data_IF_548518782777
#
_entry.id   IF_548518782777
#
_cell.length_a   1.000
_cell.length_b   1.000
_cell.length_c   1.000
_cell.angle_alpha   90.00
_cell.angle_beta   90.00
_cell.angle_gamma   90.00
#
_symmetry.space_group_name_H-M   'P 1'
#
loop_
_entity.id
_entity.type
_entity.pdbx_description
1 polymer ?
#
# COMPACT_ATOMS: atom_id res chain seq x y z
N UNK A 1 15.57 -10.39 21.13
CA UNK A 1 14.33 -10.01 20.51
C UNK A 1 14.39 -8.71 20.81
N UNK A 2 13.90 -8.10 22.19
CA UNK A 2 14.48 -6.99 22.43
C UNK A 2 15.16 -5.95 21.69
N UNK A 3 16.76 -6.18 22.07
CA UNK A 3 17.59 -5.54 21.11
C UNK A 3 17.51 -4.96 19.70
N UNK A 4 17.30 -6.31 19.24
CA UNK A 4 17.01 -6.62 17.74
C UNK A 4 15.87 -5.48 16.93
N UNK A 5 14.61 -5.34 18.06
CA UNK A 5 13.54 -4.71 17.58
C UNK A 5 13.80 -3.15 17.50
N UNK A 6 14.59 -2.68 18.76
CA UNK A 6 15.17 -1.71 19.17
C UNK A 6 16.52 -1.03 17.47
N UNK A 7 17.46 -1.76 17.63
CA UNK A 7 17.81 -1.62 16.73
C UNK A 7 17.41 -1.20 15.45
N UNK A 8 16.26 -2.14 14.84
CA UNK A 8 15.72 -2.01 13.75
C UNK A 8 14.63 -1.17 13.88
N UNK A 9 14.53 -0.46 14.73
CA UNK A 9 13.24 1.33 15.01
C UNK A 9 14.63 2.17 14.77
N UNK A 10 15.59 1.87 15.46
CA UNK A 10 16.59 2.80 15.24
C UNK A 10 17.14 3.78 13.77
N UNK A 11 17.21 2.04 13.34
CA UNK A 11 17.76 2.21 11.73
C UNK A 11 16.40 2.85 10.92
N UNK A 12 15.40 3.00 11.17
CA UNK A 12 14.07 3.19 10.50
C UNK A 12 14.19 5.15 10.46
N UNK A 13 14.73 5.74 11.80
CA UNK A 13 14.89 7.24 12.27
C UNK A 13 15.88 7.54 10.80
N UNK A 14 16.53 7.39 10.60
CA UNK A 14 17.83 7.91 9.02
C UNK A 14 16.92 8.34 7.94
N UNK A 15 16.24 7.08 7.67
CA UNK A 15 15.54 6.58 6.52
C UNK A 15 14.36 8.20 6.87
N UNK A 16 13.11 7.92 7.82
CA UNK A 16 12.18 9.04 7.81
C UNK A 16 13.36 10.42 7.72
N UNK A 17 14.41 10.61 8.33
CA UNK A 17 14.71 11.95 8.30
C UNK A 17 15.24 12.30 6.71
N UNK A 18 15.60 11.58 5.92
CA UNK A 18 15.91 11.71 4.80
C UNK A 18 14.49 11.78 3.84
N UNK A 19 13.31 10.33 4.07
CA UNK A 19 12.15 11.19 3.58
C UNK A 19 11.69 12.93 3.61
N UNK A 20 11.68 12.97 5.30
CA UNK A 20 11.06 14.37 5.44
C UNK A 20 11.98 15.40 5.50
N UNK A 21 13.44 15.12 4.74
CA UNK A 21 14.01 16.57 3.85
C UNK A 21 13.74 16.66 2.35
N UNK A 22 13.27 15.10 1.90
CA UNK A 22 12.59 15.30 0.66
C UNK A 22 11.64 15.87 0.44
N UNK A 23 10.47 15.50 1.22
CA UNK A 23 9.27 15.97 1.24
C UNK A 23 9.05 17.23 1.30
N UNK A 24 10.14 18.11 2.29
CA UNK A 24 10.12 19.60 2.92
C UNK A 24 10.52 20.09 1.86
N UNK A 25 11.86 19.60 1.14
CA UNK A 25 12.38 19.91 -0.11
C UNK A 25 11.42 20.53 -1.55
N UNK A 26 10.14 19.61 -1.68
CA UNK A 26 9.04 19.60 -2.63
C UNK A 26 8.60 20.76 -2.95
N UNK A 27 8.15 21.86 -1.64
CA UNK A 27 7.98 23.06 -1.88
C UNK A 27 9.30 23.68 -2.22
N UNK A 28 10.33 23.78 -2.79
CA UNK A 28 11.30 24.81 -3.17
C UNK A 28 11.96 23.85 -4.64
N UNK A 29 11.68 22.56 -4.64
CA UNK A 29 12.04 21.61 -6.19
C UNK A 29 10.66 22.26 -7.04
N UNK A 30 9.07 22.19 -6.69
CA UNK A 30 8.21 22.23 -7.51
C UNK A 30 8.14 23.74 -8.38
N UNK A 31 8.01 23.63 -9.48
CA UNK A 31 7.74 24.80 -10.32
C UNK A 31 6.82 25.97 -10.27
N UNK A 32 7.05 27.12 -10.52
CA UNK A 32 6.15 28.47 -9.52
C UNK A 32 6.76 29.01 -8.11
N UNK A 33 6.07 30.30 -8.09
CA UNK A 33 6.32 30.98 -6.52
C UNK A 33 5.33 29.89 -5.50
N UNK A 34 5.58 29.29 -4.23
CA UNK A 34 3.97 29.07 -3.21
C UNK A 34 3.16 29.89 -3.31
N UNK A 35 4.30 31.07 -2.65
CA UNK A 35 3.29 32.27 -2.31
C UNK A 35 2.20 32.78 -3.49
N UNK A 36 2.98 32.93 -4.91
CA UNK A 36 2.03 33.54 -5.80
C UNK A 36 0.64 32.93 -6.18
N UNK A 37 1.44 31.36 -6.21
CA UNK A 37 -0.46 30.71 -6.35
C UNK A 37 -1.50 30.50 -5.60
N UNK A 38 -0.67 30.61 -3.62
CA UNK A 38 -1.98 30.42 -2.77
C UNK A 38 -2.66 32.25 -3.27
N UNK A 39 -1.63 32.82 -3.84
CA UNK A 39 -2.64 34.86 -3.55
C UNK A 39 -3.21 34.29 -5.13
N UNK A 40 -2.80 33.48 -5.78
CA UNK A 40 -3.90 33.99 -6.91
C UNK A 40 -3.86 34.37 -8.01
N UNK A 41 -3.89 34.14 -9.68
CA UNK A 41 -3.81 35.14 -10.55
C UNK A 41 -4.30 36.78 -10.06
N UNK A 42 -5.00 37.40 -9.53
CA UNK A 42 -5.28 38.58 -9.38
C UNK A 42 -4.55 39.18 -8.15
N UNK A 43 -3.35 39.17 -7.77
CA UNK A 43 -3.24 38.93 -6.26
C UNK A 43 -1.73 40.16 -6.82
N UNK A 44 -1.95 41.54 -6.39
CA UNK A 44 -0.61 42.34 -6.29
C UNK A 44 0.58 41.82 -5.85
N UNK A 45 2.05 42.39 -6.21
CA UNK A 45 2.61 41.79 -5.49
C UNK A 45 3.04 41.87 -3.61
N UNK A 46 2.15 42.60 -3.26
CA UNK A 46 1.88 42.99 -1.79
C UNK A 46 1.82 41.82 -0.77
N UNK A 47 0.34 41.46 -1.82
CA UNK A 47 -0.12 40.52 -1.48
C UNK A 47 0.42 39.11 -1.38
N UNK A 48 1.20 38.60 -2.72
CA UNK A 48 2.28 37.95 -2.88
C UNK A 48 3.43 37.64 -1.52
N UNK A 49 4.25 39.15 -1.31
CA UNK A 49 4.50 39.40 -0.60
C UNK A 49 4.19 39.15 1.02
N UNK A 50 3.49 39.28 1.69
CA UNK A 50 2.71 39.21 2.69
C UNK A 50 2.31 37.71 2.75
N UNK A 51 2.21 36.67 1.81
CA UNK A 51 1.91 35.31 2.50
C UNK A 51 3.18 34.83 2.09
N UNK A 52 4.02 35.05 1.16
CA UNK A 52 5.63 34.65 1.49
C UNK A 52 6.21 34.82 2.93
N UNK A 53 5.92 36.22 3.79
CA UNK A 53 6.42 36.60 4.81
C UNK A 53 5.46 35.43 5.89
N UNK A 54 3.85 35.28 5.64
CA UNK A 54 2.95 34.21 6.32
C UNK A 54 3.80 32.92 6.34
N UNK A 55 4.42 32.51 5.31
CA UNK A 55 4.48 30.81 4.98
C UNK A 55 6.38 30.77 5.69
N UNK A 56 6.26 31.81 5.79
CA UNK A 56 8.19 32.37 6.35
C UNK A 56 9.17 31.77 5.23
N UNK A 57 8.34 32.15 3.98
CA UNK A 57 9.44 31.50 2.62
C UNK A 57 10.70 32.54 2.37
N UNK A 58 10.83 33.36 3.19
CA UNK A 58 12.31 34.64 3.26
C UNK A 58 13.01 33.83 4.32
N UNK A 59 12.78 32.66 5.26
CA UNK A 59 13.68 32.47 6.29
C UNK A 59 14.80 31.13 5.20
N UNK A 60 16.17 31.29 5.99
CA UNK A 60 16.95 30.33 5.61
C UNK A 60 16.08 28.75 5.52
N UNK A 61 16.71 27.81 4.46
CA UNK A 61 15.99 26.43 4.39
C UNK A 61 15.99 25.87 5.60
N UNK A 62 17.12 25.53 6.31
CA UNK A 62 17.68 24.69 7.49
C UNK A 62 16.75 24.91 8.59
N UNK A 63 16.54 26.11 8.78
CA UNK A 63 15.94 26.76 9.86
C UNK A 63 14.84 26.72 9.87
N UNK A 64 14.24 26.68 8.79
CA UNK A 64 12.73 26.55 8.23
C UNK A 64 12.24 25.03 8.01
N UNK A 65 13.32 23.98 8.27
CA UNK A 65 13.26 22.66 7.98
C UNK A 65 12.76 22.11 9.48
N UNK A 66 13.82 22.91 10.30
CA UNK A 66 13.98 22.54 11.73
C UNK A 66 12.39 22.33 12.56
N UNK A 67 12.09 24.32 11.80
CA UNK A 67 10.79 24.15 12.76
C UNK A 67 9.72 23.38 12.46
N UNK A 68 9.19 23.25 11.02
CA UNK A 68 8.60 22.01 10.54
C UNK A 68 8.95 20.75 10.87
N UNK A 69 9.88 19.77 10.77
CA UNK A 69 10.44 18.83 11.84
C UNK A 69 9.81 18.80 13.01
N UNK A 70 10.00 20.05 14.17
CA UNK A 70 10.36 20.01 15.36
C UNK A 70 7.79 20.11 15.44
N UNK A 71 7.45 20.30 14.80
CA UNK A 71 6.32 20.70 14.51
C UNK A 71 5.08 19.19 14.43
N UNK A 72 6.09 18.11 13.67
CA UNK A 72 5.62 17.40 13.31
C UNK A 72 5.58 16.40 13.77
N UNK A 73 7.03 16.06 14.73
CA UNK A 73 7.43 15.77 15.79
C UNK A 73 6.41 15.93 17.37
N UNK A 74 5.47 17.33 17.35
CA UNK A 74 4.76 17.38 18.52
C UNK A 74 3.08 17.19 17.10
N UNK A 75 2.76 16.25 16.31
CA UNK A 75 1.80 16.27 15.52
C UNK A 75 0.91 16.80 15.21
N UNK A 76 1.87 18.08 14.40
CA UNK A 76 1.27 19.21 13.51
C UNK A 76 1.62 18.68 12.18
N UNK A 77 0.85 18.52 11.67
CA UNK A 77 1.44 18.21 10.15
C UNK A 77 0.55 19.64 9.21
N UNK A 78 0.87 20.72 9.68
CA UNK A 78 0.07 21.87 9.26
C UNK A 78 -1.02 21.68 9.04
N UNK A 79 -1.83 22.91 8.09
CA UNK A 79 -3.23 23.70 7.64
C UNK A 79 -3.17 23.40 5.99
N UNK A 80 -4.15 22.74 5.78
CA UNK A 80 -4.82 23.10 4.00
C UNK A 80 -4.92 24.11 3.87
N UNK A 81 -4.43 24.59 2.69
CA UNK A 81 -4.13 26.00 2.28
C UNK A 81 -5.64 26.21 1.84
N UNK A 82 -6.32 25.39 1.11
CA UNK A 82 -7.52 25.20 0.57
C UNK A 82 -8.78 25.28 1.58
N UNK A 83 -8.42 24.00 2.34
CA UNK A 83 -10.06 24.05 3.25
C UNK A 83 -9.42 24.31 4.62
N UNK A 84 -9.05 24.74 4.84
CA UNK A 84 -8.16 25.71 6.15
C UNK A 84 -8.26 24.57 7.17
N UNK A 85 -8.42 23.38 6.84
CA UNK A 85 -8.48 22.25 7.82
C UNK A 85 -7.14 21.56 7.98
N UNK A 86 -6.89 21.65 9.72
CA UNK A 86 -5.73 20.74 9.93
C UNK A 86 -5.76 19.17 9.36
N UNK A 87 -4.16 19.16 8.66
CA UNK A 87 -4.29 18.18 7.83
C UNK A 87 -4.06 17.04 8.32
N UNK A 88 -3.93 16.80 9.35
CA UNK A 88 -4.38 15.66 10.36
C UNK A 88 -5.88 15.00 10.61
N UNK A 89 -6.71 16.22 10.46
CA UNK A 89 -8.07 15.83 10.41
C UNK A 89 -8.31 15.64 9.06
N UNK A 90 -7.52 15.72 8.18
CA UNK A 90 -8.08 15.29 6.58
C UNK A 90 -7.79 14.13 6.60
N UNK A 91 -6.54 13.68 7.10
CA UNK A 91 -5.80 12.13 6.32
C UNK A 91 -6.95 11.28 7.67
N UNK A 92 -7.47 11.95 8.90
CA UNK A 92 -7.83 11.14 9.75
C UNK A 92 -9.30 10.20 9.60
N UNK A 93 -9.97 11.61 8.61
CA UNK A 93 -11.40 11.03 7.91
C UNK A 93 -11.34 10.36 6.88
N UNK A 94 -10.38 10.27 5.99
CA UNK A 94 -10.35 9.49 5.15
C UNK A 94 -9.75 8.39 5.15
N UNK A 95 -8.96 8.06 6.55
CA UNK A 95 -8.10 6.69 6.43
C UNK A 95 -8.69 5.53 6.95
N UNK A 96 -10.10 5.37 7.31
CA UNK A 96 -10.85 4.25 7.12
C UNK A 96 -10.88 3.70 5.66
N UNK A 97 -11.49 4.37 4.45
CA UNK A 97 -11.75 3.83 3.33
C UNK A 97 -10.61 3.09 2.20
N UNK A 98 -8.95 3.65 2.83
CA UNK A 98 -7.88 3.74 2.22
C UNK A 98 -7.54 2.46 3.01
N UNK A 99 -7.59 2.06 4.53
CA UNK A 99 -7.35 0.89 5.08
C UNK A 99 -8.39 -0.33 4.93
N UNK A 100 -9.38 -0.37 4.82
CA UNK A 100 -10.58 -1.18 4.49
C UNK A 100 -9.97 -1.34 3.45
N UNK A 101 -9.50 -0.73 2.17
CA UNK A 101 -9.67 -1.24 0.88
C UNK A 101 -8.28 -2.15 0.62
N UNK A 102 -7.42 -1.52 1.35
CA UNK A 102 -6.27 -2.41 1.47
C UNK A 102 -6.08 -3.80 1.93
N UNK A 103 -7.17 -3.40 3.09
CA UNK A 103 -7.20 -5.09 4.14
C UNK A 103 -8.19 -5.75 3.50
N UNK A 104 -8.96 -5.49 3.01
CA UNK A 104 -9.74 -6.51 1.71
C UNK A 104 -8.64 -6.76 0.92
N UNK A 105 -8.34 -5.96 -0.06
CA UNK A 105 -7.39 -6.51 -1.05
C UNK A 105 -6.38 -7.44 -0.35
N UNK A 106 -5.82 -7.65 0.55
CA UNK A 106 -4.70 -8.13 0.90
C UNK A 106 -5.51 -9.62 1.50
N UNK A 107 -6.24 -9.13 2.44
CA UNK A 107 -7.08 -11.02 2.05
C UNK A 107 -7.40 -11.57 1.16
N UNK A 108 -7.87 -11.00 0.89
CA UNK A 108 -8.64 -11.78 -1.00
C UNK A 108 -6.98 -12.23 -1.66
N UNK A 109 -6.48 -11.39 -2.35
CA UNK A 109 -4.75 -11.82 -2.41
C UNK A 109 -4.41 -12.44 -1.90
N UNK A 110 -3.95 -13.12 -0.81
CA UNK A 110 -3.49 -14.13 0.00
C UNK A 110 -4.64 -15.40 -0.08
N UNK A 111 -5.60 -15.26 0.11
CA UNK A 111 -6.53 -15.98 0.24
C UNK A 111 -6.94 -16.80 -1.29
N UNK A 112 -6.77 -16.11 -2.13
CA UNK A 112 -6.82 -16.62 -3.56
C UNK A 112 -5.23 -17.29 -4.13
N UNK A 113 -4.08 -16.11 -3.58
CA UNK A 113 -2.81 -16.45 -4.65
C UNK A 113 -1.89 -17.47 -4.06
N UNK A 114 -2.10 -17.84 -2.51
CA UNK A 114 -1.75 -18.84 -2.19
C UNK A 114 -1.71 -20.39 -2.34
N UNK A 115 -3.25 -20.32 -2.15
CA UNK A 115 -3.75 -21.72 -2.62
C UNK A 115 -3.58 -22.19 -4.72
N UNK A 116 -3.95 -21.21 -5.04
CA UNK A 116 -3.48 -20.83 -6.66
C UNK A 116 -2.30 -21.52 -6.98
N UNK A 117 -1.05 -20.80 -6.19
CA UNK A 117 0.48 -21.05 -6.24
C UNK A 117 0.66 -22.68 -5.73
N UNK A 118 0.18 -23.01 -4.40
CA UNK A 118 0.00 -24.43 -4.21
C UNK A 118 -0.28 -25.12 -5.31
N UNK A 119 -1.53 -25.19 -5.77
CA UNK A 119 -1.67 -25.84 -6.53
C UNK A 119 -1.12 -25.75 -8.15
N UNK A 120 -0.61 -25.03 -8.24
CA UNK A 120 0.25 -24.68 -9.81
C UNK A 120 1.65 -25.29 -9.25
N UNK A 121 2.05 -25.31 -8.47
CA UNK A 121 3.33 -26.19 -7.59
C UNK A 121 3.35 -27.24 -7.72
N UNK A 122 1.72 -28.07 -6.99
CA UNK A 122 1.62 -29.70 -7.56
C UNK A 122 1.19 -30.30 -8.46
N UNK A 123 0.92 -29.59 -9.43
CA UNK A 123 0.36 -29.79 -10.96
C UNK A 123 1.50 -29.29 -11.99
N UNK A 124 2.55 -28.91 -11.41
CA UNK A 124 3.87 -28.43 -12.02
C UNK A 124 3.67 -29.25 -13.72
N UNK A 125 4.35 -28.44 -14.64
CA UNK A 125 4.27 -28.75 -15.85
C UNK A 125 2.96 -28.97 -16.67
N UNK A 126 1.99 -29.24 -15.78
CA UNK A 126 0.49 -29.49 -16.36
C UNK A 126 -0.21 -28.26 -16.94
N UNK A 127 -1.13 -28.34 -18.09
CA UNK A 127 -2.43 -27.54 -18.65
C UNK A 127 -2.78 -26.79 -17.41
N UNK A 128 -3.08 -26.94 -15.55
CA UNK A 128 -3.70 -26.74 -14.49
C UNK A 128 -2.57 -25.43 -14.70
N UNK A 129 -0.99 -25.61 -14.54
CA UNK A 129 -0.04 -25.05 -14.37
C UNK A 129 0.15 -23.73 -15.23
N UNK A 130 -0.23 -24.05 -16.57
CA UNK A 130 0.38 -23.18 -17.36
C UNK A 130 -1.21 -22.27 -17.37
N UNK A 131 -2.19 -22.71 -17.29
CA UNK A 131 -3.48 -21.85 -17.30
C UNK A 131 -2.72 -20.60 -16.10
N UNK A 132 -3.23 -21.09 -14.68
CA UNK A 132 -3.00 -20.60 -13.75
C UNK A 132 -1.62 -19.36 -13.68
N UNK A 133 -0.21 -19.63 -14.54
CA UNK A 133 1.01 -18.90 -14.78
C UNK A 133 0.27 -17.79 -15.67
N UNK A 134 -0.53 -18.42 -16.73
CA UNK A 134 -0.75 -17.33 -18.26
C UNK A 134 -1.97 -16.40 -17.44
N UNK A 135 -2.64 -16.69 -16.21
CA UNK A 135 -3.78 -16.07 -15.89
C UNK A 135 -2.98 -15.23 -15.26
N UNK A 136 -1.81 -15.32 -14.80
CA UNK A 136 -1.11 -14.65 -13.38
C UNK A 136 0.05 -13.72 -14.20
N UNK A 137 0.32 -13.71 -15.25
CA UNK A 137 1.04 -12.92 -16.67
C UNK A 137 -0.39 -11.85 -16.96
N UNK A 138 -0.87 -12.53 -17.71
CA UNK A 138 -2.48 -11.37 -17.74
C UNK A 138 -2.61 -10.52 -16.70
N UNK A 139 -2.85 -11.24 -15.33
CA UNK A 139 -3.49 -9.59 -14.87
C UNK A 139 -2.53 -9.04 -13.90
N UNK A 140 -0.80 -9.15 -14.42
CA UNK A 140 0.46 -8.24 -14.08
C UNK A 140 0.33 -7.17 -15.21
N UNK A 141 -0.17 -7.23 -16.38
CA UNK A 141 0.10 -6.79 -17.69
C UNK A 141 -0.91 -5.87 -17.88
N UNK A 142 -2.33 -6.39 -17.38
CA UNK A 142 -3.47 -5.21 -17.95
C UNK A 142 -3.21 -3.91 -16.58
N UNK A 143 -3.45 -2.67 -16.98
CA UNK A 143 -3.27 -1.61 -16.21
C UNK A 143 -5.04 -1.89 -15.07
N UNK A 144 -4.61 -1.72 -13.95
CA UNK A 144 -5.26 -1.52 -12.63
C UNK A 144 -6.76 -0.75 -12.75
N UNK A 145 -6.45 -0.03 -13.56
CA UNK A 145 -7.90 0.99 -14.43
C UNK A 145 -8.63 0.42 -15.07
N UNK A 146 -7.88 -0.20 -16.02
CA UNK A 146 -8.60 -0.85 -16.93
C UNK A 146 -9.36 -2.02 -16.33
N UNK A 147 -9.00 -2.99 -15.71
CA UNK A 147 -9.21 -3.87 -14.77
C UNK A 147 -10.29 -3.24 -14.00
N UNK A 148 -10.47 -2.12 -13.32
CA UNK A 148 -11.11 -1.69 -12.60
C UNK A 148 -13.00 -1.27 -13.78
N UNK A 149 -12.37 -0.50 -14.45
CA UNK A 149 -13.66 -0.36 -15.67
C UNK A 149 -14.39 -1.48 -15.95
N UNK A 150 -13.68 -2.19 -16.42
CA UNK A 150 -14.01 -3.57 -16.84
C UNK A 150 -14.83 -4.13 -16.10
N UNK A 151 -14.49 -4.59 -14.64
CA UNK A 151 -15.51 -4.94 -13.60
C UNK A 151 -16.55 -4.16 -13.05
N UNK A 152 -16.37 -2.77 -13.15
CA UNK A 152 -17.49 -1.93 -12.87
C UNK A 152 -18.54 -2.01 -13.72
N UNK A 153 -18.04 -2.01 -15.13
CA UNK A 153 -19.23 -1.85 -16.40
C UNK A 153 -19.75 -3.65 -16.54
N UNK A 154 -19.22 -4.33 -16.14
CA UNK A 154 -20.10 -5.75 -16.51
C UNK A 154 -20.84 -6.08 -14.86
N UNK A 155 -20.14 -5.87 -14.12
CA UNK A 155 -21.12 -6.58 -12.39
C UNK A 155 -21.53 -5.17 -12.05
N UNK A 156 -21.64 -3.98 -12.03
CA UNK A 156 -22.01 -2.82 -11.52
C UNK A 156 -23.11 -2.12 -12.82
N UNK A 157 -22.82 -2.41 -14.11
CA UNK A 157 -23.85 -2.12 -14.87
C UNK A 157 -24.61 -2.76 -15.97
N UNK A 158 -24.20 -3.71 -15.97
CA UNK A 158 -24.71 -4.83 -17.03
C UNK A 158 -25.31 -5.67 -15.79
N UNK A 159 -24.76 -6.14 -15.52
CA UNK A 159 -25.60 -7.23 -14.41
C UNK A 159 -26.46 -6.69 -13.10
N UNK A 160 -26.25 -5.25 -12.57
CA UNK A 160 -26.40 -4.56 -11.55
C UNK A 160 -26.53 -5.61 -9.89
N UNK A 161 -25.27 -6.10 -10.26
CA UNK A 161 -24.99 -6.82 -8.50
C UNK A 161 -24.09 -6.24 -7.58
N UNK A 162 -23.27 -5.13 -8.18
CA UNK A 162 -22.66 -4.32 -6.66
C UNK A 162 -22.48 -3.06 -7.45
N UNK A 163 -22.12 -1.87 -6.65
CA UNK A 163 -22.62 -0.57 -6.46
C UNK A 163 -21.07 -0.26 -7.44
N UNK A 164 -21.66 0.74 -8.44
CA UNK A 164 -20.47 1.67 -9.21
C UNK A 164 -19.70 2.38 -8.80
N UNK A 165 -19.87 3.36 -7.85
CA UNK A 165 -19.04 3.83 -6.82
C UNK A 165 -19.32 4.12 -5.22
N UNK A 166 -18.43 4.44 -4.67
CA UNK A 166 -19.10 5.21 -3.20
C UNK A 166 -18.13 4.22 -2.31
N UNK A 167 -18.58 4.43 -1.08
CA UNK A 167 -18.14 3.71 -0.32
C UNK A 167 -18.78 4.19 1.05
N UNK A 168 -19.39 2.91 1.84
CA UNK A 168 -20.54 2.93 3.25
C UNK A 168 -19.68 2.42 3.87
N UNK A 169 -19.66 3.23 5.20
CA UNK A 169 -18.35 3.17 6.33
C UNK A 169 -18.71 1.52 7.08
N UNK A 170 -17.33 1.10 8.11
CA UNK A 170 -18.18 -0.16 9.15
C UNK A 170 -19.09 -0.26 9.64
N UNK A 171 -18.95 0.96 10.19
CA UNK A 171 -20.36 1.58 11.84
C UNK A 171 -22.01 1.48 10.79
N UNK A 172 -21.49 1.41 9.21
CA UNK A 172 -23.07 1.47 8.99
C UNK A 172 -23.65 0.14 8.67
N UNK A 173 -23.05 -0.95 8.59
CA UNK A 173 -22.85 -2.12 8.23
C UNK A 173 -21.79 -3.16 7.68
N UNK A 174 -21.68 -4.44 8.17
CA UNK A 174 -20.45 -4.76 7.43
C UNK A 174 -20.65 -5.05 5.53
N UNK A 175 -22.05 -5.87 5.51
CA UNK A 175 -21.94 -6.01 4.11
C UNK A 175 -22.70 -4.96 3.17
N UNK A 176 -23.28 -3.81 3.50
CA UNK A 176 -23.04 -2.56 2.39
C UNK A 176 -21.41 -1.82 2.16
N UNK A 177 -20.99 -1.92 3.48
CA UNK A 177 -19.03 -1.69 3.38
C UNK A 177 -18.73 -3.20 2.24
N UNK A 178 -18.44 -3.58 2.69
CA UNK A 178 -17.84 -5.19 1.90
C UNK A 178 -18.37 -4.89 0.49
N UNK A 179 -19.51 -4.88 0.13
CA UNK A 179 -19.97 -4.66 -1.31
C UNK A 179 -19.48 -3.51 -2.31
N UNK A 180 -19.11 -2.29 -1.48
CA UNK A 180 -18.41 -1.30 -1.79
C UNK A 180 -16.69 -1.24 -2.41
N UNK A 181 -16.04 -2.55 -1.67
CA UNK A 181 -15.31 -2.75 -1.73
C UNK A 181 -14.40 -3.57 -2.42
N UNK A 182 -15.76 -5.04 -3.04
CA UNK A 182 -15.35 -6.18 -3.93
C UNK A 182 -14.89 -5.55 -5.10
N UNK A 183 -15.54 -4.92 -6.10
CA UNK A 183 -14.37 -4.68 -7.26
C UNK A 183 -13.40 -3.62 -7.04
N UNK A 184 -13.21 -2.92 -6.01
CA UNK A 184 -11.83 -1.96 -6.14
C UNK A 184 -11.02 -3.16 -5.64
N UNK A 185 -11.53 -4.14 -5.22
CA UNK A 185 -10.33 -4.51 -4.35
C UNK A 185 -10.04 -5.74 -5.22
N UNK A 186 -10.92 -6.48 -6.07
CA UNK A 186 -10.70 -7.24 -7.44
C UNK A 186 -10.07 -6.87 -8.15
N UNK A 187 -10.02 -5.58 -8.52
CA UNK A 187 -9.32 -5.04 -9.17
C UNK A 187 -7.55 -4.67 -9.68
N UNK A 188 -7.76 -3.88 -7.62
CA UNK A 188 -6.77 -3.80 -7.28
C UNK A 188 -5.87 -5.24 -6.85
N UNK A 189 -6.51 -6.13 -6.49
CA UNK A 189 -6.18 -7.60 -6.25
C UNK A 189 -5.13 -8.21 -7.42
N UNK A 190 -5.93 -8.32 -8.45
CA UNK A 190 -5.19 -8.81 -9.60
C UNK A 190 -3.90 -9.06 -9.61
N UNK A 191 -3.17 -7.49 -9.50
CA UNK A 191 -1.67 -7.74 -9.49
C UNK A 191 -0.88 -8.24 -8.58
N UNK A 192 -1.25 -8.28 -7.46
CA UNK A 192 -0.95 -8.93 -6.27
C UNK A 192 -1.15 -10.29 -6.20
N UNK A 193 -2.53 -10.79 -6.33
CA UNK A 193 -2.98 -11.98 -6.35
C UNK A 193 -1.93 -12.68 -7.44
N UNK A 194 -1.49 -11.92 -8.42
CA UNK A 194 -0.50 -12.78 -9.67
C UNK A 194 1.32 -12.84 -9.38
N UNK A 195 1.25 -11.97 -9.01
CA UNK A 195 2.97 -11.48 -7.97
C UNK A 195 3.12 -12.96 -7.14
N UNK A 196 1.90 -13.09 -6.18
CA UNK A 196 1.94 -13.96 -4.67
C UNK A 196 1.55 -15.09 -5.47
N UNK A 197 0.50 -15.44 -6.29
CA UNK A 197 0.74 -17.11 -6.72
C UNK A 197 2.03 -17.76 -7.88
N UNK A 198 2.76 -16.46 -8.43
CA UNK A 198 4.23 -16.72 -8.92
C UNK A 198 4.95 -17.14 -8.01
N UNK A 199 5.20 -16.39 -6.54
CA UNK A 199 6.37 -16.54 -6.06
C UNK A 199 5.32 -18.22 -5.16
N UNK A 200 4.67 -18.06 -5.15
CA UNK A 200 4.70 -18.84 -4.16
C UNK A 200 4.50 -20.60 -4.49
N UNK A 201 3.85 -20.50 -6.01
CA UNK A 201 4.91 -21.89 -7.29
C UNK A 201 6.11 -21.91 -6.70
N UNK A 202 7.05 -20.56 -7.00
CA UNK A 202 8.41 -21.02 -7.45
C UNK A 202 8.86 -21.60 -6.11
N UNK A 203 8.54 -20.84 -4.58
CA UNK A 203 9.47 -21.66 -3.45
C UNK A 203 8.38 -23.04 -3.11
N UNK A 204 7.10 -23.15 -3.73
CA UNK A 204 7.04 -24.73 -3.00
C UNK A 204 7.19 -25.64 -4.11
N UNK A 205 7.76 -25.50 -5.51
CA UNK A 205 8.68 -26.35 -6.29
C UNK A 205 9.80 -26.27 -5.74
N UNK A 206 10.84 -25.89 -5.07
CA UNK A 206 11.97 -25.75 -4.31
C UNK A 206 12.33 -26.42 -3.57
N UNK A 207 11.04 -26.50 -2.87
CA UNK A 207 10.92 -27.10 -0.83
C UNK A 207 10.45 -28.86 -1.45
N UNK A 208 9.26 -28.75 -2.39
CA UNK A 208 8.90 -30.11 -2.95
C UNK A 208 10.30 -31.00 -3.24
N UNK A 209 11.17 -30.62 -4.01
CA UNK A 209 12.07 -31.34 -4.60
C UNK A 209 13.22 -31.94 -3.04
N UNK A 210 13.18 -31.22 -1.31
CA UNK A 210 13.93 -31.61 -0.87
C UNK A 210 13.98 -33.15 -0.45
N UNK A 211 15.03 -33.29 0.43
CA UNK A 211 14.81 -34.84 1.03
C UNK A 211 14.16 -35.32 1.65
N UNK A 212 13.84 -34.29 2.76
CA UNK A 212 12.84 -34.43 3.39
C UNK A 212 10.93 -34.45 3.35
N UNK A 213 11.12 -33.92 2.13
CA UNK A 213 9.50 -34.42 1.42
C UNK A 213 10.09 -36.16 0.84
N UNK A 214 10.62 -36.12 0.77
CA UNK A 214 10.83 -37.71 -0.26
C UNK A 214 10.51 -38.69 1.07
N UNK A 215 11.19 -38.24 2.23
CA UNK A 215 10.99 -39.21 3.78
C UNK A 215 9.92 -39.46 4.02
N UNK A 216 9.10 -38.00 4.23
CA UNK A 216 7.99 -37.30 4.42
C UNK A 216 6.99 -38.93 4.02
N UNK A 217 6.89 -38.69 2.11
CA UNK A 217 6.47 -39.91 1.29
C UNK A 217 6.56 -41.09 1.47
N UNK A 218 8.12 -41.47 1.75
CA UNK A 218 8.07 -42.89 1.82
C UNK A 218 7.36 -43.19 3.75
N UNK A 219 7.38 -42.46 4.63
CA UNK A 219 6.99 -42.18 5.33
C UNK A 219 4.96 -42.41 5.48
N UNK A 220 4.25 -42.63 4.27
CA UNK A 220 3.13 -42.78 3.79
C UNK A 220 2.12 -41.08 4.41
N UNK A 221 3.11 -40.47 4.67
CA UNK A 221 1.95 -38.82 5.06
C UNK A 221 1.58 -38.57 3.49
N UNK A 222 0.27 -37.89 3.44
CA UNK A 222 -0.80 -37.70 2.76
C UNK A 222 -0.88 -36.71 1.83
N UNK A 223 -0.81 -36.41 0.40
CA UNK A 223 -0.15 -35.62 -0.02
C UNK A 223 -0.49 -33.69 0.30
N UNK A 224 -1.67 -33.68 1.16
CA UNK A 224 -2.35 -32.46 1.67
C UNK A 224 -1.44 -32.20 3.42
N UNK A 225 -1.10 -33.08 3.76
CA UNK A 225 -0.10 -33.01 4.80
C UNK A 225 1.47 -32.47 4.30
N UNK A 226 1.93 -33.40 3.05
CA UNK A 226 2.96 -33.13 2.67
C UNK A 226 2.74 -31.53 2.27
N UNK A 227 1.51 -30.75 1.35
CA UNK A 227 1.47 -29.39 0.95
C UNK A 227 1.49 -28.58 1.65
N UNK A 228 0.91 -28.70 2.48
CA UNK A 228 0.05 -27.43 3.72
C UNK A 228 1.11 -27.38 4.99
N UNK A 229 1.60 -28.97 5.72
CA UNK A 229 2.29 -29.06 6.83
C UNK A 229 3.40 -28.86 6.43
N UNK A 230 4.28 -29.77 5.40
CA UNK A 230 5.81 -29.60 5.30
C UNK A 230 6.29 -28.52 4.43
N UNK A 231 5.92 -28.31 3.36
CA UNK A 231 6.39 -27.95 2.30
C UNK A 231 5.78 -26.36 2.02
N UNK A 232 4.46 -25.82 2.27
CA UNK A 232 4.54 -24.37 2.47
C UNK A 232 4.46 -23.97 4.01
N UNK A 233 4.65 -24.47 4.92
CA UNK A 233 5.56 -23.87 5.97
C UNK A 233 6.73 -23.30 6.50
N UNK A 234 7.70 -24.52 4.86
CA UNK A 234 8.81 -23.97 4.57
C UNK A 234 9.32 -23.03 3.40
N UNK A 235 8.29 -22.82 2.51
CA UNK A 235 8.16 -21.78 1.71
C UNK A 235 7.63 -21.09 2.24
N UNK A 236 7.62 -20.57 3.48
CA UNK A 236 6.75 -19.31 3.82
C UNK A 236 7.37 -18.27 3.44
N UNK A 237 8.45 -18.29 4.28
CA UNK A 237 9.45 -16.92 3.95
C UNK A 237 9.53 -16.17 3.01
N UNK A 238 9.65 -16.77 1.70
CA UNK A 238 9.76 -15.71 0.63
C UNK A 238 8.27 -15.50 -0.06
N UNK A 239 7.34 -16.08 0.69
CA UNK A 239 5.72 -15.52 0.50
C UNK A 239 5.40 -14.57 1.51
N UNK A 240 5.70 -14.35 2.50
CA UNK A 240 5.49 -13.47 3.38
C UNK A 240 6.55 -12.75 3.26
N UNK A 241 7.77 -12.25 2.31
CA UNK A 241 8.57 -11.27 1.92
C UNK A 241 7.63 -10.77 0.84
N UNK A 242 7.34 -11.46 -0.19
CA UNK A 242 6.25 -10.85 -1.24
C UNK A 242 4.55 -10.18 -1.04
N UNK A 243 4.31 -11.04 0.35
CA UNK A 243 2.99 -10.28 0.78
C UNK A 243 3.90 -8.80 0.94
N UNK A 244 4.83 -8.81 1.86
CA UNK A 244 5.07 -7.67 2.41
C UNK A 244 5.20 -6.84 1.53
N UNK A 245 6.73 -6.73 0.68
CA UNK A 245 6.05 -5.83 -0.55
C UNK A 245 4.83 -5.42 -1.30
N UNK A 246 4.09 -6.26 -1.66
CA UNK A 246 2.69 -6.14 -1.79
C UNK A 246 2.57 -5.43 -0.84
N UNK A 247 2.28 -5.04 0.11
CA UNK A 247 1.42 -4.01 1.21
C UNK A 247 2.13 -2.70 0.39
N UNK A 248 3.53 -2.53 0.27
CA UNK A 248 3.99 -1.16 -0.09
C UNK A 248 3.49 -1.29 -1.31
N UNK A 249 3.15 -1.85 -2.12
CA UNK A 249 3.22 -1.58 -3.47
C UNK A 249 1.27 -0.98 -3.55
N UNK A 250 0.42 -1.71 -2.69
CA UNK A 250 -1.43 -1.34 -2.02
C UNK A 250 -1.20 0.00 -2.28
N UNK A 251 -0.14 0.15 -1.55
CA UNK A 251 -0.31 2.38 -1.20
C UNK A 251 -0.49 2.73 -2.44
N UNK A 252 0.43 2.47 -3.85
CA UNK A 252 -0.03 3.31 -4.87
C UNK A 252 -0.30 2.93 -5.64
N UNK A 253 -1.11 1.58 -5.43
CA UNK A 253 -2.18 1.16 -6.26
C UNK A 253 -3.84 1.94 -5.80
N UNK A 254 -3.74 1.91 -4.59
CA UNK A 254 -4.76 2.57 -3.91
C UNK A 254 -5.31 3.78 -3.87
N UNK A 255 -3.95 4.16 -4.23
CA UNK A 255 -4.77 5.75 -5.34
C UNK A 255 -5.02 5.82 -6.31
N UNK A 256 -4.85 5.27 -7.41
CA UNK A 256 -5.59 5.18 -8.65
C UNK A 256 -6.97 4.19 -8.95
N UNK A 257 -7.31 3.34 -7.58
CA UNK A 257 -8.34 2.54 -7.53
C UNK A 257 -9.65 3.22 -6.43
N UNK A 258 -9.10 4.61 -6.14
CA UNK A 258 -10.23 4.87 -5.30
C UNK A 258 -9.98 6.08 -6.17
N UNK A 259 -9.51 6.41 -7.34
CA UNK A 259 -9.93 7.44 -7.88
C UNK A 259 -10.92 6.81 -8.64
N UNK A 260 -11.06 5.44 -9.07
CA UNK A 260 -11.76 4.96 -10.44
C UNK A 260 -13.10 4.83 -9.92
N UNK A 261 -13.08 4.16 -8.56
CA UNK A 261 -14.17 4.15 -7.68
C UNK A 261 -14.83 4.71 -6.92
N UNK A 262 -14.30 6.17 -6.97
CA UNK A 262 -15.08 7.52 -6.32
C UNK A 262 -14.41 7.81 -5.00
N UNK A 263 -13.61 6.23 -3.99
CA UNK A 263 -13.81 6.39 -2.87
C UNK A 263 -13.30 7.12 -1.84
N UNK A 264 -13.78 7.79 -0.54
CA UNK A 264 -13.21 9.14 -0.56
C UNK A 264 -11.77 8.52 0.63
N UNK A 265 -10.66 8.27 -0.01
CA UNK A 265 -9.75 7.41 0.67
C UNK A 265 -8.50 8.48 0.51
N UNK A 266 -7.44 8.12 1.34
CA UNK A 266 -6.18 9.39 1.40
C UNK A 266 -5.64 9.01 -0.07
N UNK A 267 -5.72 8.48 -0.73
CA UNK A 267 -5.24 8.00 -2.18
C UNK A 267 -5.56 9.42 -2.89
N UNK A 268 -6.69 9.53 -2.93
CA UNK A 268 -7.88 10.33 -3.57
C UNK A 268 -7.46 11.95 -2.85
N UNK A 269 -7.33 11.52 -1.56
CA UNK A 269 -7.17 13.07 -1.15
C UNK A 269 -5.29 13.97 -1.61
N UNK A 270 -4.74 12.54 -1.87
CA UNK A 270 -3.32 12.81 -2.53
C UNK A 270 -3.62 13.82 -4.10
N UNK A 271 -4.27 12.65 -4.60
CA UNK A 271 -4.35 13.32 -6.11
C UNK A 271 -5.15 14.93 -5.88
N UNK A 272 -6.18 15.45 -5.25
CA UNK A 272 -6.30 16.37 -5.10
C UNK A 272 -5.43 17.33 -4.71
N UNK A 273 -4.74 16.86 -3.64
CA UNK A 273 -3.41 17.65 -2.92
C UNK A 273 -2.69 18.54 -4.07
N UNK A 274 -2.07 17.49 -4.93
CA UNK A 274 -1.52 17.43 -6.21
C UNK A 274 -1.86 18.37 -7.08
N UNK A 275 -3.37 18.71 -7.43
CA UNK A 275 -3.68 18.97 -8.66
C UNK A 275 -4.02 20.45 -8.23
N UNK A 276 -4.22 20.64 -7.24
CA UNK A 276 -4.30 21.94 -6.32
C UNK A 276 -3.13 22.98 -6.14
N UNK A 277 -2.24 21.78 -5.33
CA UNK A 277 -0.53 22.31 -5.23
C UNK A 277 -0.81 22.83 -3.64
N UNK A 278 -1.49 21.36 -2.98
CA UNK A 278 -2.05 21.93 -1.42
C UNK A 278 -0.41 21.04 -0.83
N UNK A 279 0.56 22.17 -1.10
CA UNK A 279 1.84 21.39 0.00
C UNK A 279 1.84 20.62 1.45
N UNK A 280 1.05 21.66 1.93
CA UNK A 280 0.83 20.94 3.07
C UNK A 280 0.16 19.56 3.66
N UNK A 281 -0.63 19.44 2.46
CA UNK A 281 -1.47 18.55 2.99
C UNK A 281 -0.18 16.84 1.58
N UNK A 282 0.20 17.26 0.74
CA UNK A 282 1.02 17.01 0.27
C UNK A 282 2.02 16.14 1.06
N UNK A 283 2.51 16.96 1.66
CA UNK A 283 3.99 17.20 3.08
C UNK A 283 3.33 15.58 4.13
N UNK A 284 2.07 15.99 4.35
CA UNK A 284 1.34 15.26 5.61
C UNK A 284 0.68 13.78 5.11
N UNK A 285 0.78 13.52 3.81
CA UNK A 285 0.18 12.19 3.20
C UNK A 285 1.30 11.39 2.93
N UNK A 286 2.47 12.49 2.35
CA UNK A 286 3.63 11.27 1.75
C UNK A 286 4.41 11.02 3.49
N UNK A 287 4.44 11.76 4.19
CA UNK A 287 5.19 11.34 5.61
C UNK A 287 4.24 9.86 6.35
N UNK A 288 2.47 10.38 5.88
CA UNK A 288 1.91 9.37 6.56
C UNK A 288 2.16 7.76 5.59
N UNK A 289 2.73 8.09 4.41
CA UNK A 289 2.29 6.87 4.19
C UNK A 289 3.82 6.47 4.19
N UNK A 290 5.21 6.64 3.96
CA UNK A 290 5.80 6.71 4.31
C UNK A 290 6.30 6.53 5.89
N UNK A 291 5.82 6.57 6.79
CA UNK A 291 5.41 6.13 7.79
C UNK A 291 4.87 4.39 8.05
N UNK A 292 3.86 4.25 7.25
CA UNK A 292 3.63 3.09 7.11
C UNK A 292 3.72 2.34 6.75
N UNK A 293 4.84 2.19 5.58
CA UNK A 293 5.39 1.75 4.78
C UNK A 293 6.54 0.96 5.71
N UNK A 294 7.27 2.07 6.39
CA UNK A 294 8.29 1.73 7.44
C UNK A 294 7.61 0.62 8.92
N UNK A 295 6.86 1.24 9.09
CA UNK A 295 5.39 0.05 9.95
C UNK A 295 5.83 -1.27 9.42
N UNK A 296 4.90 -1.48 7.99
CA UNK A 296 4.93 -2.87 7.53
C UNK A 296 6.26 -3.21 7.37
N UNK A 297 7.31 -2.39 7.09
CA UNK A 297 8.39 -3.54 7.09
C UNK A 297 9.07 -3.82 8.41
N UNK A 298 8.92 -2.84 9.08
CA UNK A 298 9.22 -3.53 10.59
C UNK A 298 8.19 -5.15 11.12
N UNK A 299 6.88 -5.06 10.85
CA UNK A 299 5.94 -5.91 10.52
C UNK A 299 6.60 -6.87 10.22
N UNK A 300 7.27 -7.41 9.45
CA UNK A 300 7.72 -7.93 8.32
C UNK A 300 9.40 -9.08 8.83
N UNK A 301 9.92 -7.70 9.24
CA UNK A 301 11.10 -8.63 9.89
C UNK A 301 10.85 -9.19 11.33
N UNK A 302 9.70 -8.68 11.87
CA UNK A 302 9.74 -9.56 13.49
C UNK A 302 8.69 -10.70 12.87
N UNK A 303 7.83 -11.00 11.93
CA UNK A 303 7.49 -12.16 11.58
C UNK A 303 8.37 -13.26 10.71
N UNK A 304 9.81 -12.70 10.04
CA UNK A 304 10.75 -13.38 9.57
C UNK A 304 11.23 -14.44 11.14
N UNK A 305 11.52 -13.44 12.31
CA UNK A 305 12.04 -14.22 13.37
C UNK A 305 11.22 -14.81 14.11
N UNK A 306 9.88 -15.03 13.85
CA UNK A 306 8.52 -16.21 13.90
C UNK A 306 8.35 -17.05 13.28
N UNK A 307 8.59 -17.47 11.73
CA UNK A 307 8.48 -17.96 10.64
C UNK A 307 9.75 -18.93 10.83
N UNK A 308 11.17 -18.53 10.75
CA UNK A 308 12.04 -18.81 11.15
C UNK A 308 13.14 -18.73 12.17
N UNK A 309 13.18 -19.68 13.33
CA UNK A 309 13.92 -20.11 14.17
C UNK A 309 15.17 -19.73 14.24
N UNK A 310 15.91 -20.18 12.67
CA UNK A 310 17.46 -20.24 12.63
C UNK A 310 18.29 -19.14 12.61
N UNK A 311 17.00 -17.83 12.57
CA UNK A 311 17.97 -16.60 12.41
C UNK A 311 17.89 -15.87 13.94
N UNK A 312 19.06 -16.65 14.64
CA UNK A 312 19.25 -15.69 15.71
C UNK A 312 20.23 -14.50 15.89
N UNK A 313 19.87 -13.64 16.47
CA UNK A 313 20.35 -12.40 16.26
C UNK A 313 21.19 -11.93 18.02
#
# INVERSE_FOLDING_TARGET
>A
MLSYIIRRFLATVPVMVVVALFVFSLLYIAPGDPAAIIAGDQATPDDVARIRMSLGLDRPFLIRFGEWLWQILHGDLGTSIFTNLPVATLIAQRAEPTLSLMAVTLILAVCVAVPIGVVAAWKADTLIDRAIMAFAVFGFSVPVFVVGYLLAYVFALELDWLPVQGYTQLSEGPWPWLQNLILPALALGCVYIALIARITRASMLEVLQQDYIRTARAKGVGQTGILFLHALKNAAVPIVTVIGIGVALLIGGAVVTETVFAIPGIGRLTVDAILRRDYPVIQGVVLMFSFLYVLVNLVIDLLYTVLDPRIRY
#
